data_IF_831762408044
#
_entry.id   IF_831762408044
#
_cell.length_a   1.000
_cell.length_b   1.000
_cell.length_c   1.000
_cell.angle_alpha   90.00
_cell.angle_beta   90.00
_cell.angle_gamma   90.00
#
_symmetry.space_group_name_H-M   'P 1'
#
loop_
_entity.id
_entity.type
_entity.pdbx_description
1 polymer ?
#
# COMPACT_ATOMS: atom_id res chain seq x y z
N UNK A 1 0.39 9.94 14.32
CA UNK A 1 0.17 10.72 12.89
C UNK A 1 1.44 10.49 12.13
N UNK A 2 2.83 11.27 12.30
CA UNK A 2 3.87 11.45 11.64
C UNK A 2 4.07 9.80 11.51
N UNK A 3 4.00 8.90 12.33
CA UNK A 3 4.39 7.96 12.42
C UNK A 3 3.78 6.70 11.31
N UNK A 4 2.50 6.58 11.32
CA UNK A 4 1.66 5.95 10.47
C UNK A 4 2.01 6.52 9.17
N UNK A 5 2.13 7.45 8.54
CA UNK A 5 2.44 7.79 7.27
C UNK A 5 4.21 7.25 6.98
N UNK A 6 4.81 7.22 7.80
CA UNK A 6 6.34 6.94 7.52
C UNK A 6 6.85 5.53 7.60
N UNK A 7 6.05 4.49 8.11
CA UNK A 7 5.88 3.42 8.23
C UNK A 7 5.11 2.68 7.26
N UNK A 8 4.07 2.98 6.52
CA UNK A 8 3.46 2.95 5.17
C UNK A 8 3.92 3.68 3.79
N UNK A 9 4.91 4.37 4.12
CA UNK A 9 5.92 5.04 3.26
C UNK A 9 7.25 4.02 3.33
N UNK A 10 7.43 3.60 3.64
CA UNK A 10 8.56 2.78 4.23
C UNK A 10 8.55 1.60 3.50
N UNK A 11 7.51 0.35 4.15
CA UNK A 11 7.05 -1.14 3.37
C UNK A 11 7.05 -0.22 1.84
N UNK A 12 6.03 0.36 1.25
CA UNK A 12 6.31 0.49 -0.12
C UNK A 12 7.37 0.77 -0.83
N UNK A 13 8.02 2.10 -0.10
CA UNK A 13 9.39 1.87 -0.84
C UNK A 13 10.14 0.99 -0.62
N UNK A 14 10.18 0.36 -0.14
CA UNK A 14 11.15 -1.78 0.07
C UNK A 14 11.00 -2.34 -1.10
N UNK A 15 8.90 -2.33 -1.27
CA UNK A 15 8.76 -2.67 -2.14
C UNK A 15 9.18 -2.68 -3.77
N UNK A 16 9.07 -0.75 -3.98
CA UNK A 16 9.20 -0.72 -5.44
C UNK A 16 10.84 -0.98 -5.87
N UNK A 17 12.04 -1.20 -4.64
CA UNK A 17 13.32 -1.02 -4.67
C UNK A 17 13.87 -2.50 -5.49
N UNK A 18 12.75 -3.31 -5.83
CA UNK A 18 13.20 -4.69 -6.55
C UNK A 18 13.07 -4.59 -7.99
N UNK A 19 13.86 -3.78 -8.64
CA UNK A 19 13.43 -3.22 -10.18
C UNK A 19 14.68 -2.75 -11.07
N UNK A 20 15.69 -2.82 -10.64
CA UNK A 20 17.11 -2.13 -11.06
C UNK A 20 17.62 -3.80 -12.37
N UNK A 21 17.65 -3.58 -13.50
CA UNK A 21 18.50 -4.04 -14.13
C UNK A 21 19.44 -3.61 -14.95
N UNK A 22 20.31 -3.81 -15.86
CA UNK A 22 21.15 -3.81 -16.23
C UNK A 22 21.00 -4.59 -17.94
N UNK A 23 20.55 -4.33 -18.99
CA UNK A 23 20.47 -4.91 -20.19
C UNK A 23 22.28 -4.44 -20.81
N UNK A 24 22.83 -5.66 -20.86
CA UNK A 24 24.52 -5.75 -21.95
C UNK A 24 24.20 -6.51 -23.08
N UNK A 25 24.38 -5.99 -24.17
CA UNK A 25 24.73 -6.75 -25.59
C UNK A 25 24.12 -6.07 -26.88
N UNK A 26 25.01 -5.28 -27.27
CA UNK A 26 24.59 -5.34 -28.87
C UNK A 26 24.99 -6.19 -29.92
N UNK A 27 24.53 -7.11 -30.37
CA UNK A 27 24.10 -8.42 -31.05
C UNK A 27 25.13 -7.79 -32.38
N UNK A 28 25.25 -6.74 -32.67
CA UNK A 28 26.78 -6.07 -33.61
C UNK A 28 25.92 -6.44 -35.31
N UNK A 29 24.82 -6.70 -35.63
CA UNK A 29 24.62 -7.03 -37.18
C UNK A 29 23.50 -5.63 -37.65
N UNK A 30 23.36 -5.60 -38.85
CA UNK A 30 22.49 -4.79 -39.51
C UNK A 30 20.63 -5.32 -39.12
N UNK A 31 20.58 -6.73 -39.43
CA UNK A 31 19.58 -7.44 -38.78
C UNK A 31 18.97 -7.61 -37.69
N UNK A 32 19.96 -7.20 -36.49
CA UNK A 32 19.56 -6.86 -34.66
C UNK A 32 19.25 -5.61 -34.32
N UNK A 33 19.05 -4.64 -35.44
CA UNK A 33 19.07 -3.24 -34.75
C UNK A 33 17.61 -3.00 -34.08
N UNK A 34 16.75 -3.44 -34.79
CA UNK A 34 15.15 -3.11 -33.97
C UNK A 34 15.06 -4.16 -32.33
N UNK A 35 16.10 -5.72 -32.29
CA UNK A 35 16.05 -5.93 -31.22
C UNK A 35 16.86 -5.03 -30.03
N UNK A 36 18.44 -4.36 -30.79
CA UNK A 36 19.05 -3.58 -29.92
C UNK A 36 17.82 -2.09 -29.78
N UNK A 37 17.72 -1.40 -30.45
CA UNK A 37 16.27 -0.61 -30.30
C UNK A 37 15.28 -1.01 -29.19
N UNK A 38 14.62 -1.90 -28.49
CA UNK A 38 13.88 -2.48 -28.00
C UNK A 38 14.73 -2.73 -26.36
N UNK A 39 15.79 -2.96 -26.33
CA UNK A 39 17.02 -3.46 -25.66
C UNK A 39 16.96 -2.56 -24.60
N UNK A 40 17.55 -1.33 -25.92
CA UNK A 40 17.71 0.18 -25.72
C UNK A 40 16.44 1.03 -24.33
N UNK A 41 15.64 0.62 -24.77
CA UNK A 41 13.82 1.02 -24.19
C UNK A 41 13.83 0.23 -22.86
N UNK A 42 14.25 -1.10 -22.97
CA UNK A 42 13.98 -1.75 -21.63
C UNK A 42 15.15 -1.05 -20.91
N UNK A 43 16.17 -1.07 -21.26
CA UNK A 43 17.08 -0.39 -19.71
C UNK A 43 16.74 0.57 -19.45
N UNK A 44 16.46 2.14 -20.28
CA UNK A 44 15.89 2.84 -19.86
C UNK A 44 15.23 3.16 -18.95
N UNK A 45 14.08 2.22 -18.90
CA UNK A 45 12.66 1.60 -17.80
C UNK A 45 13.51 1.04 -16.80
N UNK A 46 14.54 0.25 -16.96
CA UNK A 46 15.32 -0.09 -15.34
C UNK A 46 15.68 1.02 -14.93
N UNK A 47 16.02 1.63 -15.49
CA UNK A 47 16.67 3.51 -15.03
C UNK A 47 15.99 4.03 -14.01
N UNK A 48 14.68 4.43 -14.71
CA UNK A 48 13.70 4.67 -14.39
C UNK A 48 13.02 4.46 -12.88
N UNK A 49 12.86 2.85 -12.89
CA UNK A 49 11.72 1.92 -11.76
C UNK A 49 13.25 1.84 -10.65
N UNK A 50 14.77 2.18 -11.61
CA UNK A 50 16.09 1.78 -10.22
C UNK A 50 16.10 3.26 -9.98
N UNK A 51 15.32 4.25 -9.75
CA UNK A 51 15.81 5.77 -9.21
C UNK A 51 14.54 5.57 -8.19
N UNK A 52 13.72 4.59 -7.79
CA UNK A 52 12.96 4.66 -7.03
C UNK A 52 14.06 4.23 -5.31
N UNK A 53 15.17 3.35 -5.68
CA UNK A 53 16.04 3.11 -4.65
C UNK A 53 16.75 3.87 -4.29
N UNK A 54 16.90 5.75 -5.03
CA UNK A 54 17.78 6.40 -4.94
C UNK A 54 16.57 7.59 -4.13
N UNK A 55 15.32 7.65 -4.18
CA UNK A 55 14.36 8.73 -3.75
C UNK A 55 14.98 9.00 -2.08
N UNK A 56 14.96 10.01 -2.08
CA UNK A 56 14.81 10.33 -0.05
C UNK A 56 13.16 9.66 0.47
N UNK A 57 13.44 9.25 1.81
CA UNK A 57 12.30 8.80 2.09
C UNK A 57 11.11 9.88 2.50
N UNK A 58 11.52 10.90 1.99
CA UNK A 58 9.60 11.69 2.03
C UNK A 58 9.60 11.95 0.02
N UNK A 59 9.93 11.90 -1.08
CA UNK A 59 9.66 11.54 -2.34
C UNK A 59 8.80 10.63 -2.79
N UNK A 60 7.62 10.82 -3.43
CA UNK A 60 6.94 9.88 -4.29
C UNK A 60 7.81 9.81 -5.86
N UNK A 61 7.75 9.10 -6.70
CA UNK A 61 7.87 9.03 -7.94
C UNK A 61 7.04 9.67 -8.64
N UNK A 62 7.72 10.07 -9.56
CA UNK A 62 6.82 10.72 -10.80
C UNK A 62 6.18 10.30 -11.39
N UNK A 63 4.47 9.95 -11.75
CA UNK A 63 3.78 9.45 -11.72
C UNK A 63 4.03 9.32 -13.34
N UNK A 64 4.24 10.59 -13.67
CA UNK A 64 3.91 10.91 -15.38
C UNK A 64 5.87 10.00 -15.95
N UNK A 65 7.04 10.01 -15.57
CA UNK A 65 7.87 9.09 -15.48
C UNK A 65 7.45 7.66 -15.56
N UNK A 66 6.76 7.22 -14.26
CA UNK A 66 5.83 6.01 -14.67
C UNK A 66 5.08 5.68 -15.35
N UNK A 67 3.64 6.32 -16.15
CA UNK A 67 3.52 6.12 -17.33
C UNK A 67 4.22 5.91 -18.37
N UNK A 68 5.11 6.37 -18.10
CA UNK A 68 6.44 6.20 -19.46
C UNK A 68 7.00 5.33 -19.52
N UNK A 69 7.05 4.29 -18.65
CA UNK A 69 7.46 3.16 -18.83
C UNK A 69 6.94 2.26 -19.56
N UNK A 70 5.54 2.13 -19.35
CA UNK A 70 4.27 1.84 -20.11
C UNK A 70 4.67 1.65 -21.67
N UNK A 71 4.19 3.47 -22.45
CA UNK A 71 4.74 3.53 -23.62
C UNK A 71 6.17 3.09 -23.97
N UNK A 72 7.19 2.87 -23.40
CA UNK A 72 8.51 2.36 -23.80
C UNK A 72 8.62 0.91 -24.02
N UNK A 73 7.99 0.03 -23.18
CA UNK A 73 7.70 -1.06 -22.94
C UNK A 73 6.36 -1.74 -24.08
N UNK A 74 5.37 -0.84 -24.56
CA UNK A 74 4.50 -1.02 -25.49
C UNK A 74 5.49 -0.66 -27.34
N UNK A 75 6.90 -0.06 -27.05
CA UNK A 75 7.29 0.44 -28.32
C UNK A 75 8.48 -0.86 -28.48
N UNK A 76 8.87 -1.00 -27.16
CA UNK A 76 9.88 -2.46 -27.11
C UNK A 76 9.56 -3.49 -27.56
N UNK A 77 8.44 -3.71 -27.33
CA UNK A 77 7.71 -5.09 -28.11
C UNK A 77 6.87 -5.36 -29.53
N UNK A 78 6.39 -3.97 -29.83
CA UNK A 78 6.31 -3.91 -31.11
C UNK A 78 7.78 -4.02 -32.05
N UNK A 79 9.06 -3.58 -31.38
CA UNK A 79 10.17 -3.64 -31.66
C UNK A 79 10.69 -5.01 -32.22
N UNK A 80 10.58 -5.89 -31.08
CA UNK A 80 10.86 -7.69 -31.24
C UNK A 80 9.79 -8.02 -31.93
N UNK A 81 8.68 -8.44 -32.07
CA UNK A 81 7.55 -8.80 -32.46
C UNK A 81 7.79 -8.39 -34.42
N UNK A 82 8.57 -7.30 -34.06
CA UNK A 82 8.76 -6.64 -35.68
C UNK A 82 9.91 -7.76 -36.60
N UNK A 83 11.02 -8.00 -35.29
CA UNK A 83 12.07 -8.39 -35.01
C UNK A 83 11.94 -10.43 -35.92
N UNK A 84 11.11 -10.55 -34.96
CA UNK A 84 10.13 -12.20 -34.94
C UNK A 84 10.65 -12.95 -35.95
N UNK A 85 10.12 -11.80 -37.54
CA UNK A 85 9.44 -12.56 -38.66
C UNK A 85 11.23 -12.40 -39.67
N UNK A 86 11.72 -12.04 -39.15
CA UNK A 86 13.35 -11.78 -39.67
C UNK A 86 14.25 -13.15 -38.51
N UNK A 87 14.01 -13.31 -37.48
CA UNK A 87 14.77 -14.03 -37.13
C UNK A 87 14.94 -15.42 -37.52
N UNK A 88 16.11 -15.80 -38.44
CA UNK A 88 16.45 -17.30 -38.73
C UNK A 88 17.64 -17.97 -37.74
N UNK A 89 18.57 -17.50 -36.81
CA UNK A 89 18.89 -18.38 -35.53
C UNK A 89 18.30 -18.35 -34.36
N UNK A 90 18.51 -19.33 -33.57
CA UNK A 90 18.05 -19.54 -32.41
C UNK A 90 19.09 -18.76 -31.28
N UNK A 91 20.03 -17.67 -31.54
CA UNK A 91 20.19 -16.79 -30.43
C UNK A 91 19.28 -15.21 -30.17
N UNK A 92 19.44 -14.81 -31.51
CA UNK A 92 18.15 -14.32 -32.16
C UNK A 92 16.78 -14.29 -31.47
N UNK A 93 16.24 -15.47 -31.80
CA UNK A 93 15.08 -15.77 -31.32
C UNK A 93 15.01 -16.27 -29.61
N UNK A 94 15.78 -16.81 -28.82
CA UNK A 94 15.89 -16.36 -27.29
C UNK A 94 16.70 -15.26 -26.51
N UNK A 95 16.82 -14.08 -27.68
CA UNK A 95 16.62 -12.75 -27.31
C UNK A 95 15.93 -11.72 -27.46
N UNK A 96 14.68 -11.85 -28.49
CA UNK A 96 13.38 -11.76 -29.00
C UNK A 96 12.38 -12.32 -27.62
N UNK A 97 12.40 -13.44 -27.34
CA UNK A 97 11.30 -14.34 -26.05
C UNK A 97 11.67 -13.83 -25.48
N UNK A 98 13.17 -13.39 -24.45
CA UNK A 98 13.70 -12.97 -23.19
C UNK A 98 13.25 -11.10 -23.24
N UNK A 99 13.32 -10.45 -24.31
CA UNK A 99 12.82 -9.12 -24.80
C UNK A 99 11.34 -8.73 -24.96
N UNK A 100 10.57 -10.11 -24.75
CA UNK A 100 9.43 -10.06 -24.56
C UNK A 100 8.66 -10.28 -23.09
N UNK A 101 9.41 -11.05 -22.21
CA UNK A 101 9.12 -11.51 -20.84
C UNK A 101 9.67 -10.11 -20.45
N UNK A 102 10.44 -9.83 -20.47
CA UNK A 102 11.06 -8.22 -19.86
C UNK A 102 10.18 -7.12 -19.98
N UNK A 103 9.46 -7.07 -21.23
CA UNK A 103 8.46 -6.24 -21.81
C UNK A 103 7.25 -6.29 -20.80
N UNK A 104 6.76 -7.43 -20.11
CA UNK A 104 5.76 -7.67 -19.44
C UNK A 104 6.12 -7.68 -17.70
N UNK A 105 7.47 -8.10 -17.95
CA UNK A 105 8.07 -7.77 -16.15
C UNK A 105 7.51 -6.00 -16.02
N UNK A 106 8.49 -5.03 -17.08
CA UNK A 106 8.39 -4.33 -16.77
C UNK A 106 7.01 -3.30 -16.73
N UNK A 107 5.97 -4.05 -17.64
CA UNK A 107 4.68 -3.59 -17.45
C UNK A 107 3.74 -3.84 -16.40
N UNK A 108 4.53 -4.74 -15.74
CA UNK A 108 3.79 -5.27 -13.82
C UNK A 108 4.77 -4.36 -13.19
N UNK A 109 5.79 -4.07 -13.19
CA UNK A 109 6.68 -3.07 -12.08
C UNK A 109 5.77 -1.65 -12.29
N UNK A 110 5.82 -0.97 -13.36
CA UNK A 110 4.83 -0.01 -13.38
C UNK A 110 3.61 0.16 -12.86
N UNK A 111 2.72 -0.79 -13.18
CA UNK A 111 1.55 -1.00 -12.41
C UNK A 111 1.57 -1.34 -11.00
N UNK A 112 2.39 -1.72 -10.79
CA UNK A 112 2.83 -2.00 -9.14
C UNK A 112 2.71 -0.64 -8.34
N UNK A 113 4.06 0.05 -9.22
CA UNK A 113 4.68 1.51 -8.84
C UNK A 113 3.38 2.66 -8.95
N UNK A 114 2.38 1.94 -9.79
CA UNK A 114 1.10 3.24 -9.99
C UNK A 114 0.32 2.96 -8.88
N UNK A 115 0.18 2.19 -8.41
CA UNK A 115 -0.99 1.24 -7.40
C UNK A 115 -0.59 1.93 -5.94
N UNK A 116 0.46 1.38 -5.68
CA UNK A 116 1.59 1.88 -4.20
C UNK A 116 1.55 3.77 -4.38
N UNK A 117 1.64 4.19 -4.95
CA UNK A 117 1.39 5.90 -5.75
C UNK A 117 0.23 5.97 -4.91
N UNK A 118 -0.60 5.29 -5.76
CA UNK A 118 -2.19 6.12 -5.64
C UNK A 118 -2.74 5.58 -4.50
N UNK A 119 -2.11 4.28 -3.53
CA UNK A 119 -2.37 3.51 -2.00
C UNK A 119 -1.79 5.15 -1.28
N UNK A 120 -1.04 5.72 -2.06
CA UNK A 120 -0.08 6.90 -0.33
C UNK A 120 -1.06 8.22 -0.77
N UNK A 121 -1.29 8.56 -2.09
CA UNK A 121 -2.28 9.17 -2.17
C UNK A 121 -3.62 9.12 -1.77
N UNK A 122 -4.26 8.18 -1.63
CA UNK A 122 -5.37 7.79 -0.56
C UNK A 122 -5.11 7.92 0.81
N UNK A 123 -3.71 7.65 1.17
CA UNK A 123 -3.90 7.79 2.78
C UNK A 123 -3.37 8.99 2.74
N UNK A 124 -2.49 10.48 2.37
CA UNK A 124 -2.98 11.73 2.23
C UNK A 124 -4.17 12.01 2.55
N UNK A 125 -4.91 11.76 1.30
CA UNK A 125 -6.43 12.35 1.84
C UNK A 125 -6.94 11.96 2.84
N UNK A 126 -6.94 10.60 3.48
CA UNK A 126 -7.41 10.23 4.31
C UNK A 126 -7.19 10.79 5.27
N UNK A 127 -5.86 11.15 5.87
CA UNK A 127 -5.82 11.94 7.01
C UNK A 127 -5.93 13.68 6.75
N UNK A 128 -6.05 14.17 5.57
CA UNK A 128 -6.23 15.24 5.81
C UNK A 128 -7.98 16.04 5.67
N UNK A 129 -8.88 14.49 5.40
CA UNK A 129 -9.80 14.39 5.71
C UNK A 129 -10.33 14.37 7.27
N UNK A 130 -9.47 13.10 7.93
CA UNK A 130 -9.48 13.08 9.11
C UNK A 130 -9.79 14.25 10.08
N UNK A 131 -8.44 14.65 10.34
CA UNK A 131 -7.76 16.13 10.56
C UNK A 131 -8.90 17.45 10.47
N UNK A 132 -9.74 17.27 9.34
CA UNK A 132 -11.13 17.90 9.02
C UNK A 132 -12.42 17.76 9.50
N UNK A 133 -12.39 16.70 9.88
CA UNK A 133 -13.38 16.10 10.90
C UNK A 133 -14.68 15.53 9.92
N UNK A 134 -14.51 15.59 8.35
CA UNK A 134 -14.92 14.76 7.60
C UNK A 134 -14.90 13.38 7.27
N UNK A 135 -15.87 12.61 8.17
CA UNK A 135 -15.63 11.60 8.65
C UNK A 135 -15.51 10.71 7.10
N UNK A 136 -17.13 10.82 6.74
CA UNK A 136 -17.36 9.73 4.72
C UNK A 136 -15.97 9.95 4.20
N UNK A 137 -15.62 11.43 4.13
CA UNK A 137 -14.47 11.53 2.50
C UNK A 137 -13.68 10.91 3.42
N UNK A 138 -12.88 10.79 4.58
CA UNK A 138 -11.97 10.12 5.14
C UNK A 138 -12.36 8.31 5.03
N UNK A 139 -13.39 7.98 5.00
CA UNK A 139 -13.60 6.47 4.79
C UNK A 139 -14.02 5.96 2.92
N UNK A 140 -14.34 7.12 2.46
CA UNK A 140 -14.31 6.42 1.11
C UNK A 140 -12.38 6.79 0.65
N UNK A 141 -11.68 7.79 1.12
CA UNK A 141 -10.50 7.93 0.89
C UNK A 141 -9.50 6.68 1.27
N UNK A 142 -9.91 5.83 2.61
CA UNK A 142 -9.35 4.37 2.62
C UNK A 142 -10.03 3.63 1.79
N UNK A 143 -11.17 3.08 1.27
CA UNK A 143 -11.60 2.48 0.39
C UNK A 143 -10.98 2.54 -0.74
N UNK A 144 -10.69 4.03 -0.83
CA UNK A 144 -9.55 3.95 -2.34
C UNK A 144 -8.52 3.44 -2.12
N UNK A 145 -7.62 3.84 -0.95
CA UNK A 145 -6.59 3.02 -0.48
C UNK A 145 -6.61 1.64 -0.61
N UNK A 146 -7.55 0.82 0.62
CA UNK A 146 -7.53 -0.97 -0.05
C UNK A 146 -7.48 -1.26 -1.22
N UNK A 147 -8.26 -0.75 -2.27
CA UNK A 147 -8.55 -0.95 -3.23
C UNK A 147 -7.23 -1.06 -4.43
N UNK A 148 -6.32 0.14 -4.06
CA UNK A 148 -5.12 0.41 -4.64
C UNK A 148 -3.67 -0.91 -4.41
N UNK A 149 -3.52 -0.71 -2.93
CA UNK A 149 -3.18 -1.61 -2.42
C UNK A 149 -3.42 -3.38 -3.06
N UNK A 150 -4.53 -3.69 -3.46
CA UNK A 150 -5.21 -4.79 -3.95
C UNK A 150 -4.84 -4.52 -4.86
N UNK A 151 -5.04 -3.81 -5.79
CA UNK A 151 -4.48 -3.56 -7.36
C UNK A 151 -2.75 -4.08 -7.59
N UNK A 152 -2.00 -3.59 -6.25
CA UNK A 152 -0.23 -3.44 -5.84
C UNK A 152 -0.16 -5.19 -5.89
N UNK A 153 -0.77 -5.51 -4.75
CA UNK A 153 -0.50 -6.91 -5.00
C UNK A 153 -0.83 -7.80 -5.64
N UNK A 154 -2.27 -7.85 -6.47
CA UNK A 154 -2.02 -8.32 -7.61
C UNK A 154 -0.61 -8.01 -8.95
N UNK A 155 -0.40 -6.98 -9.11
CA UNK A 155 0.89 -6.53 -9.89
C UNK A 155 1.87 -7.54 -9.31
N UNK A 156 2.35 -7.34 -7.93
CA UNK A 156 3.45 -8.25 -7.19
C UNK A 156 3.75 -9.19 -7.06
N UNK A 157 2.22 -9.87 -7.61
CA UNK A 157 2.23 -11.61 -7.53
C UNK A 157 2.55 -12.41 -9.18
N UNK A 158 1.96 -10.87 -10.32
CA UNK A 158 2.56 -11.21 -11.73
C UNK A 158 4.08 -10.94 -11.68
N UNK A 159 4.38 -9.93 -11.08
CA UNK A 159 5.76 -9.77 -10.89
C UNK A 159 6.70 -10.53 -10.54
N UNK A 160 6.36 -11.14 -9.65
CA UNK A 160 6.87 -12.90 -8.70
C UNK A 160 6.69 -13.88 -10.03
N UNK A 161 5.82 -13.99 -10.74
CA UNK A 161 5.12 -15.22 -11.63
C UNK A 161 6.39 -15.14 -12.61
N UNK A 162 6.56 -13.93 -12.98
CA UNK A 162 6.55 -13.74 -14.65
C UNK A 162 8.36 -13.41 -14.13
N UNK A 163 9.05 -12.87 -13.51
CA UNK A 163 10.85 -13.39 -13.05
C UNK A 163 11.06 -15.04 -12.73
N UNK A 164 10.40 -15.47 -11.97
CA UNK A 164 10.34 -16.88 -12.11
C UNK A 164 10.66 -17.31 -13.35
N UNK A 165 9.87 -17.30 -14.01
CA UNK A 165 9.67 -17.47 -15.84
C UNK A 165 11.06 -16.72 -16.47
N UNK A 166 11.58 -16.00 -16.50
CA UNK A 166 12.67 -15.51 -16.52
C UNK A 166 13.83 -16.08 -16.00
N UNK A 167 13.91 -16.54 -14.80
CA UNK A 167 14.79 -17.36 -14.23
C UNK A 167 15.30 -18.62 -14.47
N UNK A 168 14.05 -19.57 -14.70
CA UNK A 168 14.08 -20.82 -15.13
C UNK A 168 14.44 -20.74 -16.42
N UNK A 169 14.00 -20.19 -17.66
CA UNK A 169 14.32 -20.41 -18.85
C UNK A 169 15.77 -19.73 -19.45
N UNK A 170 16.31 -19.04 -18.73
CA UNK A 170 16.98 -18.01 -19.49
C UNK A 170 18.51 -18.14 -18.83
N UNK A 171 18.91 -18.92 -17.95
CA UNK A 171 19.95 -19.90 -17.70
C UNK A 171 21.26 -19.38 -18.48
N UNK A 172 21.23 -19.21 -19.52
CA UNK A 172 22.03 -18.76 -20.88
C UNK A 172 22.15 -17.49 -21.04
N UNK A 173 21.65 -16.73 -20.81
CA UNK A 173 21.55 -15.23 -21.17
C UNK A 173 21.88 -14.67 -20.00
N UNK A 174 22.03 -15.25 -19.01
CA UNK A 174 22.91 -14.41 -17.82
C UNK A 174 24.18 -12.78 -18.09
N UNK A 175 24.41 -13.50 -19.08
CA UNK A 175 25.38 -12.34 -19.65
C UNK A 175 24.83 -11.44 -20.45
N UNK A 176 23.42 -11.21 -20.83
CA UNK A 176 22.92 -10.02 -20.94
C UNK A 176 22.16 -9.02 -20.03
N UNK A 177 21.27 -9.84 -18.87
CA UNK A 177 20.41 -8.84 -18.19
C UNK A 177 21.15 -9.32 -16.97
N UNK A 178 21.55 -8.41 -15.99
CA UNK A 178 21.59 -8.42 -14.83
C UNK A 178 20.63 -7.99 -13.97
N UNK A 179 19.53 -8.94 -13.70
CA UNK A 179 18.32 -8.64 -12.64
C UNK A 179 18.90 -8.36 -11.45
N UNK A 180 18.90 -7.24 -10.75
CA UNK A 180 19.33 -6.74 -9.40
C UNK A 180 18.15 -7.38 -8.05
N UNK A 181 16.84 -8.00 -8.70
CA UNK A 181 15.77 -7.83 -7.91
C UNK A 181 16.17 -9.63 -7.89
N UNK A 182 15.16 -10.51 -6.50
CA UNK A 182 15.35 -11.54 -6.39
C UNK A 182 13.67 -11.93 -5.98
N UNK A 183 13.05 -13.18 -6.73
CA UNK A 183 11.53 -13.50 -5.80
C UNK A 183 11.91 -13.17 -4.35
N UNK A 184 12.67 -13.40 -3.77
CA UNK A 184 12.70 -13.71 -1.75
C UNK A 184 12.28 -12.46 -1.73
N UNK A 185 12.90 -11.33 -2.37
CA UNK A 185 12.77 -9.24 -2.21
C UNK A 185 11.15 -9.58 -2.62
N UNK A 186 10.62 -9.15 -3.63
CA UNK A 186 9.09 -9.41 -4.03
C UNK A 186 8.60 -10.33 -3.15
N UNK A 187 8.25 -11.39 -2.45
CA UNK A 187 7.85 -12.32 -1.63
C UNK A 187 8.25 -11.71 -0.32
N UNK A 188 9.04 -11.34 0.09
CA UNK A 188 8.95 -9.56 1.10
C UNK A 188 8.16 -8.57 1.36
N UNK A 189 7.99 -8.19 -0.20
CA UNK A 189 7.90 -6.72 -0.19
C UNK A 189 5.67 -7.23 -0.40
N UNK A 190 5.50 -8.37 -0.37
CA UNK A 190 4.35 -9.28 -0.51
C UNK A 190 3.69 -9.06 0.70
N UNK A 191 4.66 -9.66 1.70
CA UNK A 191 4.57 -9.94 3.01
C UNK A 191 3.97 -8.79 3.08
N UNK A 192 5.15 -7.84 3.53
CA UNK A 192 4.69 -5.83 3.80
C UNK A 192 3.19 -5.42 3.34
N UNK A 193 3.13 -5.41 2.04
CA UNK A 193 1.64 -5.21 1.89
C UNK A 193 0.30 -5.76 2.49
N UNK A 194 0.47 -6.79 2.57
CA UNK A 194 -0.02 -8.03 3.11
C UNK A 194 -0.42 -6.92 4.78
N UNK A 195 0.00 -6.64 5.48
CA UNK A 195 0.25 -5.67 6.95
C UNK A 195 -0.05 -4.67 6.62
N UNK A 196 0.29 -3.69 5.31
CA UNK A 196 -0.62 -2.51 5.01
C UNK A 196 -1.80 -2.70 4.69
N UNK A 197 -2.77 -3.50 3.92
CA UNK A 197 -4.21 -3.45 4.02
C UNK A 197 -4.78 -3.73 5.03
N UNK A 198 -4.24 -4.29 5.82
CA UNK A 198 -4.60 -4.93 7.26
C UNK A 198 -4.93 -3.23 8.09
N UNK A 199 -3.45 -3.01 7.90
CA UNK A 199 -3.63 -0.83 8.86
C UNK A 199 -4.96 -0.26 7.94
N UNK A 200 -4.42 -0.24 6.63
CA UNK A 200 -5.65 0.86 5.80
C UNK A 200 -7.36 0.09 6.29
N UNK A 201 -7.19 -1.05 6.20
CA UNK A 201 -8.52 -1.56 7.00
C UNK A 201 -9.18 -1.09 8.30
N UNK A 202 -8.27 -1.27 9.18
CA UNK A 202 -8.12 -0.73 10.51
C UNK A 202 -8.42 0.61 10.74
N UNK A 203 -7.56 1.60 9.67
CA UNK A 203 -8.28 3.35 9.87
C UNK A 203 -9.27 3.66 9.06
N UNK A 204 -10.18 2.61 7.79
CA UNK A 204 -11.59 2.73 7.92
C UNK A 204 -12.29 2.57 9.31
N UNK A 205 -11.99 1.65 9.67
CA UNK A 205 -12.65 0.89 10.94
C UNK A 205 -12.98 2.05 12.23
N UNK A 206 -11.78 2.89 12.19
CA UNK A 206 -11.23 3.69 12.91
C UNK A 206 -12.30 4.96 12.39
N UNK A 207 -12.34 5.60 11.40
CA UNK A 207 -12.75 6.62 10.97
C UNK A 207 -14.29 6.31 11.02
N UNK A 208 -15.25 4.93 10.90
CA UNK A 208 -16.03 4.70 11.33
C UNK A 208 -16.77 4.68 12.77
N UNK A 209 -15.88 4.22 13.46
CA UNK A 209 -15.94 5.03 14.88
C UNK A 209 -16.48 6.36 15.43
N UNK A 210 -15.57 7.17 15.02
CA UNK A 210 -15.59 8.54 14.99
C UNK A 210 -16.49 8.80 14.51
N UNK A 211 -16.94 8.75 13.41
CA UNK A 211 -18.35 9.01 13.00
C UNK A 211 -19.42 8.78 13.52
N UNK A 212 -19.56 7.60 14.23
CA UNK A 212 -20.70 6.85 14.74
C UNK A 212 -20.67 7.60 16.65
N UNK A 213 -19.24 8.08 17.05
CA UNK A 213 -19.37 8.69 18.44
C UNK A 213 -19.57 10.30 17.62
N UNK A 214 -19.35 11.00 17.06
CA UNK A 214 -19.75 12.56 16.42
C UNK A 214 -21.31 12.74 17.01
N UNK A 215 -21.76 11.03 15.99
CA UNK A 215 -23.51 11.46 16.17
C UNK A 215 -24.01 10.89 17.46
N UNK A 216 -22.96 10.28 18.45
CA UNK A 216 -23.52 10.10 19.83
C UNK A 216 -23.40 11.33 20.59
N UNK A 217 -22.14 11.92 20.26
CA UNK A 217 -22.44 12.88 21.04
C UNK A 217 -23.43 14.20 20.96
N UNK A 218 -23.41 14.23 19.52
CA UNK A 218 -24.62 15.13 18.75
C UNK A 218 -25.88 14.75 19.55
N UNK A 219 -26.41 13.77 19.32
CA UNK A 219 -28.04 13.09 20.16
C UNK A 219 -27.67 13.38 21.72
N UNK A 220 -26.62 13.53 22.15
CA UNK A 220 -26.24 13.61 23.61
C UNK A 220 -26.66 15.15 24.02
N UNK A 221 -26.06 15.66 23.09
CA UNK A 221 -26.41 17.27 23.10
C UNK A 221 -27.95 17.69 22.81
N UNK A 222 -28.64 16.60 22.34
CA UNK A 222 -29.61 17.17 22.27
C UNK A 222 -31.12 16.22 22.64
N UNK A 223 -30.51 15.62 23.98
CA UNK A 223 -31.22 14.90 25.05
C UNK A 223 -31.71 13.62 24.14
N UNK A 224 -31.43 13.27 23.24
CA UNK A 224 -32.01 12.10 22.62
C UNK A 224 -31.20 10.80 23.25
N UNK A 225 -30.94 10.42 24.23
CA UNK A 225 -30.67 9.54 24.91
C UNK A 225 -30.63 7.87 23.76
N UNK A 226 -32.00 7.70 23.78
CA UNK A 226 -31.71 6.36 23.33
C UNK A 226 -31.03 6.38 21.71
N UNK A 227 -31.09 7.70 20.98
CA UNK A 227 -29.68 7.19 19.42
C UNK A 227 -28.52 7.27 20.43
N UNK A 228 -28.28 8.49 21.08
CA UNK A 228 -27.12 8.39 21.24
C UNK A 228 -26.31 7.41 21.90
N UNK A 229 -27.11 6.45 22.89
CA UNK A 229 -26.61 5.13 23.13
C UNK A 229 -26.45 4.30 21.73
N UNK A 230 -27.24 4.11 20.99
CA UNK A 230 -27.45 3.36 19.63
C UNK A 230 -25.71 4.13 18.97
N UNK A 231 -25.89 5.09 18.55
CA UNK A 231 -24.71 5.38 18.15
C UNK A 231 -23.32 5.29 19.18
N UNK A 232 -23.13 5.31 19.91
CA UNK A 232 -22.08 4.96 20.80
C UNK A 232 -22.06 3.54 20.91
N UNK A 233 -22.80 2.88 21.32
CA UNK A 233 -22.69 1.29 20.93
C UNK A 233 -21.96 0.87 19.44
N UNK A 234 -22.72 1.57 18.29
CA UNK A 234 -22.32 1.59 17.00
C UNK A 234 -20.51 2.13 17.21
N UNK A 235 -20.17 3.05 17.94
CA UNK A 235 -19.00 3.45 17.47
C UNK A 235 -17.88 2.72 18.23
N UNK A 236 -18.18 2.15 19.69
CA UNK A 236 -17.72 0.87 19.97
C UNK A 236 -17.32 -0.28 19.78
N UNK A 237 -18.69 -0.82 18.55
CA UNK A 237 -18.12 -1.90 17.85
C UNK A 237 -17.15 -1.71 16.90
N UNK A 238 -16.96 -0.58 15.91
CA UNK A 238 -15.91 -0.61 15.36
C UNK A 238 -14.57 -0.44 16.39
N UNK A 239 -14.25 0.60 17.11
CA UNK A 239 -13.41 0.77 18.21
C UNK A 239 -12.84 -0.55 18.81
N UNK A 240 -13.46 -1.79 19.23
CA UNK A 240 -13.52 -2.95 19.42
C UNK A 240 -12.73 -3.66 18.25
N UNK A 241 -13.57 -3.73 16.69
CA UNK A 241 -12.60 -4.62 16.04
C UNK A 241 -11.86 -4.04 15.25
N UNK A 242 -11.16 -2.52 15.46
CA UNK A 242 -9.87 -2.16 15.25
C UNK A 242 -9.02 -2.63 15.99
N UNK A 243 -9.18 -2.36 17.40
CA UNK A 243 -8.40 -2.76 18.82
C UNK A 243 -8.09 -4.21 18.27
N UNK A 244 -9.20 -5.44 18.39
CA UNK A 244 -8.72 -7.09 17.74
C UNK A 244 -8.01 -6.78 16.61
N UNK A 245 -8.42 -6.11 15.17
CA UNK A 245 -7.16 -6.27 14.16
C UNK A 245 -6.12 -5.79 14.60
N UNK A 246 -5.33 -4.97 15.19
CA UNK A 246 -4.19 -4.36 15.31
C UNK A 246 -3.32 -5.26 16.59
N UNK A 247 -4.52 -5.86 17.59
CA UNK A 247 -3.85 -7.24 18.32
C UNK A 247 -3.47 -8.26 18.27
N UNK A 248 -3.96 -8.72 16.46
CA UNK A 248 -3.88 -9.64 15.57
C UNK A 248 -2.38 -9.31 14.97
N UNK A 249 -2.52 -8.27 14.66
CA UNK A 249 -1.19 -7.77 14.06
C UNK A 249 0.16 -7.68 14.47
N UNK A 250 -0.20 -7.64 16.14
CA UNK A 250 0.70 -6.90 17.18
C UNK A 250 1.27 -8.49 17.46
N UNK A 251 0.93 -9.70 17.33
CA UNK A 251 0.60 -10.73 17.89
C UNK A 251 1.56 -11.67 16.51
N UNK A 252 1.66 -11.03 15.32
CA UNK A 252 2.00 -12.11 14.64
C UNK A 252 3.26 -11.96 14.22
N UNK A 253 3.92 -13.23 14.28
CA UNK A 253 5.51 -13.01 14.10
C UNK A 253 6.08 -12.61 12.43
N UNK A 254 4.95 -12.56 11.32
CA UNK A 254 5.46 -12.16 9.98
C UNK A 254 5.59 -10.62 9.93
N UNK A 255 4.74 -9.88 11.06
CA UNK A 255 4.91 -8.43 10.85
C UNK A 255 6.51 -7.82 10.54
N UNK A 256 6.72 -7.45 9.51
CA UNK A 256 8.27 -6.88 9.58
C UNK A 256 8.58 -5.63 10.46
N UNK A 257 10.01 -6.48 11.12
CA UNK A 257 10.47 -5.70 11.95
C UNK A 257 10.72 -4.30 12.05
N UNK A 258 10.06 -3.49 10.82
CA UNK A 258 10.65 -2.34 10.69
C UNK A 258 9.25 -1.57 10.83
N UNK A 259 8.43 -2.33 10.71
CA UNK A 259 6.63 -1.93 11.34
C UNK A 259 6.22 -2.35 12.97
N UNK A 260 6.71 -3.25 13.32
CA UNK A 260 6.21 -3.72 14.54
C UNK A 260 6.58 -2.56 15.39
N UNK A 261 6.80 -1.47 15.51
CA UNK A 261 6.75 -0.35 16.63
C UNK A 261 5.65 0.83 16.51
N UNK A 262 5.02 0.74 15.31
CA UNK A 262 4.04 1.37 14.73
C UNK A 262 2.93 0.54 14.60
N UNK A 263 3.08 -0.49 14.37
CA UNK A 263 1.62 -1.72 14.73
C UNK A 263 1.27 -1.61 16.56
N UNK A 264 2.20 -1.13 17.48
CA UNK A 264 2.06 -1.53 18.49
C UNK A 264 1.65 -0.19 19.23
N UNK A 265 2.00 1.14 18.02
CA UNK A 265 1.62 2.25 18.77
C UNK A 265 0.02 2.04 18.08
N UNK A 266 -0.21 2.02 16.95
CA UNK A 266 -1.71 2.33 16.82
C UNK A 266 -2.61 1.43 17.43
N UNK A 267 -1.68 0.09 17.77
CA UNK A 267 -2.87 -0.56 19.05
C UNK A 267 -3.48 0.07 19.88
N UNK A 268 -2.43 0.53 20.82
CA UNK A 268 -1.98 1.54 22.02
C UNK A 268 -3.50 2.65 21.86
N UNK A 269 -3.22 3.30 20.41
CA UNK A 269 -3.87 4.26 20.08
C UNK A 269 -5.44 3.34 19.94
N UNK A 270 -5.37 3.04 19.51
CA UNK A 270 -6.97 1.73 18.81
C UNK A 270 -7.69 1.87 20.56
N UNK A 271 -6.71 0.68 21.09
CA UNK A 271 -7.16 0.16 22.60
C UNK A 271 -7.61 1.52 23.36
N UNK A 272 -7.31 2.54 23.66
CA UNK A 272 -7.33 4.06 24.31
C UNK A 272 -8.64 4.68 23.56
N UNK A 273 -8.60 4.56 22.37
CA UNK A 273 -10.63 4.99 21.68
C UNK A 273 -11.53 4.29 22.03
N UNK A 274 -11.34 2.69 22.21
CA UNK A 274 -12.12 1.48 22.95
C UNK A 274 -12.57 2.00 24.30
N UNK A 275 -11.37 2.28 24.76
CA UNK A 275 -11.38 2.53 26.99
C UNK A 275 -12.42 3.34 26.67
N UNK A 276 -12.08 4.54 25.75
CA UNK A 276 -12.68 5.84 26.41
C UNK A 276 -14.19 5.83 25.49
N UNK A 277 -14.82 5.19 24.24
CA UNK A 277 -16.26 5.07 23.99
C UNK A 277 -16.73 4.19 25.17
N UNK A 278 -16.36 3.01 25.85
CA UNK A 278 -16.85 2.39 26.79
C UNK A 278 -17.16 3.12 27.84
N UNK A 279 -16.55 4.51 28.58
CA UNK A 279 -16.59 5.42 29.58
C UNK A 279 -17.79 6.44 28.95
N UNK A 280 -17.62 6.43 27.29
CA UNK A 280 -19.19 7.74 27.05
C UNK A 280 -20.06 6.68 27.40
N UNK A 281 -20.28 5.60 26.71
CA UNK A 281 -21.37 4.73 26.67
C UNK A 281 -22.03 4.95 28.25
N UNK A 282 -21.13 4.55 29.35
CA UNK A 282 -21.67 4.75 30.59
C UNK A 282 -22.27 6.09 31.02
N UNK A 283 -21.61 7.06 30.29
CA UNK A 283 -22.00 8.54 30.68
C UNK A 283 -23.16 9.05 29.94
N UNK A 284 -23.95 8.11 28.81
CA UNK A 284 -25.27 8.19 28.03
C UNK A 284 -25.74 7.67 28.96
N UNK A 285 -25.49 6.17 29.64
CA UNK A 285 -26.56 5.66 30.04
C UNK A 285 -27.27 6.14 31.41
N UNK A 286 -26.33 6.98 32.44
CA UNK A 286 -26.06 7.90 33.54
C UNK A 286 -27.05 9.14 33.32
N UNK A 287 -27.01 9.46 32.00
CA UNK A 287 -28.09 10.84 31.53
C UNK A 287 -28.91 10.67 31.25
N UNK A 288 -29.67 9.32 30.76
CA UNK A 288 -30.85 8.95 30.61
C UNK A 288 -31.48 8.90 31.99
N UNK A 289 -30.79 7.99 33.07
CA UNK A 289 -31.26 7.82 34.72
C UNK A 289 -31.24 9.22 34.88
N UNK A 290 -30.34 10.44 34.61
CA UNK A 290 -30.72 11.69 35.39
C UNK A 290 -29.56 11.37 36.13
N UNK A 291 -28.54 10.85 36.67
CA UNK A 291 -27.83 10.45 37.57
C UNK A 291 -26.48 11.80 36.90
N UNK A 292 -26.61 12.87 36.98
CA UNK A 292 -25.78 13.72 36.58
C UNK A 292 -24.08 13.81 37.08
N UNK A 293 -24.30 13.08 38.29
CA UNK A 293 -23.03 13.45 38.75
C UNK A 293 -22.45 12.07 38.36
N UNK A 294 -22.80 10.60 38.16
CA UNK A 294 -22.14 9.86 37.33
C UNK A 294 -21.57 9.88 35.82
N UNK A 295 -22.28 10.58 35.41
CA UNK A 295 -22.40 10.77 33.79
C UNK A 295 -20.63 12.25 34.12
N UNK A 296 -20.50 12.95 34.53
CA UNK A 296 -19.59 13.75 34.68
C UNK A 296 -18.06 12.79 35.24
N UNK A 297 -18.45 12.10 35.81
CA UNK A 297 -17.41 11.44 36.26
C UNK A 297 -16.96 10.45 35.30
N UNK A 298 -17.94 9.78 34.24
CA UNK A 298 -17.44 8.64 33.33
C UNK A 298 -17.31 9.92 32.11
N UNK A 299 -16.90 10.88 31.98
CA UNK A 299 -16.97 12.06 30.88
C UNK A 299 -14.80 12.68 31.10
N UNK A 300 -15.14 12.49 32.52
CA UNK A 300 -13.81 12.74 33.36
C UNK A 300 -12.48 11.60 32.74
N UNK A 301 -13.20 10.19 32.56
CA UNK A 301 -12.70 8.96 32.35
C UNK A 301 -12.23 8.71 31.24
N UNK A 302 -13.46 9.11 30.78
CA UNK A 302 -13.31 9.42 28.77
C UNK A 302 -12.11 10.39 28.25
N UNK A 303 -12.15 11.61 28.68
CA UNK A 303 -10.90 12.08 28.41
C UNK A 303 -9.69 11.67 28.96
N UNK A 304 -9.87 10.72 30.34
CA UNK A 304 -8.00 10.66 30.88
C UNK A 304 -7.71 9.70 29.88
N UNK A 305 -8.47 9.08 29.25
CA UNK A 305 -7.97 7.57 28.13
C UNK A 305 -7.93 8.25 26.98
N UNK A 306 -8.26 9.14 26.52
CA UNK A 306 -7.69 9.86 25.33
C UNK A 306 -6.18 10.66 25.90
N UNK A 307 -6.20 11.27 26.79
CA UNK A 307 -5.28 11.99 27.01
C UNK A 307 -3.69 11.21 27.60
N UNK A 308 -3.81 10.00 27.98
CA UNK A 308 -3.25 8.71 28.07
C UNK A 308 -2.42 8.58 26.23
N UNK A 309 -2.43 9.41 25.19
CA UNK A 309 -2.04 8.75 23.76
C UNK A 309 -0.60 9.89 23.60
#
# INVERSE_FOLDING_TARGET
MHTRREVIRRGAVAATAAGTGVVAGCLGAEETADVDEAFELLDENFQVIGEFDELEEEELPDQAEISGVRERADEAEALLIAAEDGAEDDELQDAIELGLDLVEFQRDAARFSEALIDAMNALDVFDARLAADQHDEAIEAAEDGQQALETANDALSSLIDTLAEIDEDHDAIQDRVDLLVSVDKLETADDELDVLEEIVSALEGMARGLQAFEAGLEALEEEEFDKADTHVTDAKSEFEDVADQFDELEADPDVPAHMEADVIELNAEATALSDAIGHFQQAVEAADDGDWDEMDEQLDAMEAAIDGL
#
